data_IF_395678926557
#
_entry.id   IF_395678926557
#
_cell.length_a   1.000
_cell.length_b   1.000
_cell.length_c   1.000
_cell.angle_alpha   90.00
_cell.angle_beta   90.00
_cell.angle_gamma   90.00
#
_symmetry.space_group_name_H-M   'P 1'
#
loop_
_entity.id
_entity.type
_entity.pdbx_description
1 polymer ?
#
# COMPACT_ATOMS: atom_id res chain seq x y z
N UNK A 1 22.15 11.81 -4.44
CA UNK A 1 22.19 10.57 -4.19
C UNK A 1 22.46 9.76 -5.53
N UNK A 2 23.06 8.64 -5.35
CA UNK A 2 23.28 7.71 -6.17
C UNK A 2 22.29 6.87 -6.52
N UNK A 3 21.14 6.60 -5.27
CA UNK A 3 19.75 5.76 -5.89
C UNK A 3 18.94 6.65 -6.16
N UNK A 4 18.28 6.28 -6.53
CA UNK A 4 16.54 7.16 -6.95
C UNK A 4 15.36 6.31 -6.51
N UNK A 5 14.30 6.96 -6.25
CA UNK A 5 13.17 6.05 -5.51
C UNK A 5 12.00 6.36 -6.59
N UNK A 6 11.35 6.09 -7.28
CA UNK A 6 10.22 6.52 -8.03
C UNK A 6 9.06 6.93 -7.27
N UNK A 7 8.85 5.83 -6.13
CA UNK A 7 7.42 5.86 -5.29
C UNK A 7 7.93 6.61 -4.17
N UNK A 8 6.69 7.22 -3.25
CA UNK A 8 6.63 7.84 -1.95
C UNK A 8 7.23 6.45 -0.86
N UNK A 9 7.13 7.36 0.30
CA UNK A 9 7.97 6.70 1.53
C UNK A 9 6.57 6.25 2.41
N UNK A 10 7.30 5.44 2.93
CA UNK A 10 6.20 4.12 3.92
C UNK A 10 5.88 5.40 4.93
N UNK A 11 6.93 6.25 5.43
CA UNK A 11 6.36 7.19 6.32
C UNK A 11 5.10 7.78 5.82
N UNK A 12 4.93 8.70 4.52
CA UNK A 12 3.55 9.10 4.37
C UNK A 12 2.33 8.44 4.70
N UNK A 13 2.92 7.08 3.86
CA UNK A 13 1.51 6.35 4.18
C UNK A 13 0.96 6.08 5.32
N UNK A 14 1.91 5.48 6.21
CA UNK A 14 1.18 5.75 7.73
C UNK A 14 1.13 6.17 8.30
N UNK A 15 1.54 7.57 7.96
CA UNK A 15 0.92 9.07 8.40
C UNK A 15 -0.43 9.03 8.28
N UNK A 16 -0.86 8.78 6.60
CA UNK A 16 -2.17 8.80 6.36
C UNK A 16 -2.78 8.39 6.09
N UNK A 17 -2.70 6.94 6.45
CA UNK A 17 -3.50 5.60 7.39
C UNK A 17 -3.89 5.63 8.53
N UNK A 18 -3.12 6.15 9.77
CA UNK A 18 -3.36 6.28 10.74
C UNK A 18 -4.49 7.65 10.96
N UNK A 19 -4.32 8.93 9.96
CA UNK A 19 -4.85 10.34 10.46
C UNK A 19 -5.98 9.73 9.85
N UNK A 20 -5.85 9.15 8.83
CA UNK A 20 -7.66 8.53 7.82
C UNK A 20 -8.73 7.85 9.37
N UNK A 21 -8.12 6.55 9.55
CA UNK A 21 -8.65 5.83 10.39
C UNK A 21 -9.06 6.18 11.73
N UNK A 22 -8.55 7.19 12.53
CA UNK A 22 -8.95 7.80 13.74
C UNK A 22 -10.03 8.88 13.55
N UNK A 23 -9.96 9.62 12.19
CA UNK A 23 -10.64 10.62 11.80
C UNK A 23 -11.56 10.20 11.18
N UNK A 24 -12.19 8.80 11.38
CA UNK A 24 -13.16 7.73 10.99
C UNK A 24 -13.63 7.40 12.30
N UNK A 25 -13.33 7.87 13.71
CA UNK A 25 -13.74 7.59 14.98
C UNK A 25 -12.97 6.50 15.28
N UNK A 26 -12.52 5.24 14.85
CA UNK A 26 -11.93 4.31 15.17
C UNK A 26 -10.84 4.54 16.33
N UNK A 27 -10.76 3.83 17.10
CA UNK A 27 -10.11 3.70 18.50
C UNK A 27 -8.69 3.12 18.87
N UNK A 28 -8.94 1.38 18.56
CA UNK A 28 -8.20 0.45 19.00
C UNK A 28 -7.68 -0.21 17.93
N UNK A 29 -6.17 -0.22 18.17
CA UNK A 29 -6.28 -1.05 16.98
C UNK A 29 -5.22 -2.24 17.57
N UNK A 30 -5.09 -3.61 16.98
CA UNK A 30 -4.17 -4.88 17.28
C UNK A 30 -3.03 -4.41 15.70
N UNK A 31 -1.97 -4.62 15.69
CA UNK A 31 -0.57 -4.72 14.85
C UNK A 31 0.03 -6.34 14.45
N UNK A 32 -0.20 -6.64 13.07
CA UNK A 32 0.15 -7.65 12.81
C UNK A 32 1.05 -7.30 11.93
N UNK A 33 2.32 -7.56 11.72
CA UNK A 33 3.51 -7.42 10.91
C UNK A 33 4.71 -8.25 10.59
N UNK A 34 4.53 -8.92 9.16
CA UNK A 34 5.82 -9.47 8.99
C UNK A 34 7.02 -9.06 9.61
N UNK A 35 8.28 -10.11 9.86
CA UNK A 35 9.48 -9.93 10.28
C UNK A 35 10.51 -9.07 9.40
N UNK A 36 10.14 -8.75 7.53
CA UNK A 36 10.82 -8.51 7.04
C UNK A 36 10.96 -6.38 7.42
N UNK A 37 12.23 -6.08 6.85
CA UNK A 37 12.19 -4.51 7.35
C UNK A 37 11.23 -4.09 6.66
N UNK A 38 10.46 -4.36 5.72
CA UNK A 38 9.49 -3.58 5.11
C UNK A 38 8.25 -4.05 6.17
N UNK A 39 7.69 -4.92 6.72
CA UNK A 39 6.55 -5.80 8.16
C UNK A 39 7.30 -4.58 9.13
N UNK A 40 8.38 -4.44 9.40
CA UNK A 40 8.66 -3.45 11.04
C UNK A 40 8.94 -2.29 10.61
N UNK A 41 8.75 -1.53 9.51
CA UNK A 41 9.27 -0.25 8.92
C UNK A 41 7.81 0.08 9.04
N UNK A 42 6.70 -0.78 8.57
CA UNK A 42 5.08 -0.43 8.86
C UNK A 42 4.61 -0.20 10.22
N UNK A 43 5.35 -1.30 11.02
CA UNK A 43 4.93 -1.20 12.10
C UNK A 43 4.98 -0.23 13.06
N UNK A 44 6.69 0.08 12.87
CA UNK A 44 7.01 1.34 13.60
C UNK A 44 6.71 2.39 13.52
N UNK A 45 6.58 2.64 12.22
CA UNK A 45 5.42 4.41 11.76
C UNK A 45 4.39 4.71 12.07
N UNK A 46 3.73 3.22 11.45
CA UNK A 46 2.34 3.21 11.95
C UNK A 46 1.78 3.59 13.73
N UNK A 47 2.65 2.74 14.40
CA UNK A 47 2.47 2.83 15.97
C UNK A 47 2.71 4.34 16.23
N UNK A 48 3.83 5.42 15.30
CA UNK A 48 3.94 6.62 16.21
C UNK A 48 3.02 7.17 15.46
N UNK A 49 2.35 7.22 14.36
CA UNK A 49 1.54 8.20 13.70
C UNK A 49 0.05 7.95 14.52
N UNK A 50 -0.45 6.90 14.62
CA UNK A 50 -1.04 6.08 15.08
C UNK A 50 -1.33 6.83 16.97
N UNK A 51 -0.66 6.66 17.22
CA UNK A 51 -0.33 7.26 18.93
C UNK A 51 -0.18 8.78 18.76
N UNK A 52 0.40 9.85 18.04
CA UNK A 52 0.13 11.14 17.44
C UNK A 52 -1.51 11.41 17.64
N UNK A 53 -1.89 10.28 16.73
CA UNK A 53 -3.63 10.79 16.58
C UNK A 53 -4.39 10.48 17.44
N UNK A 54 -3.97 9.81 18.38
CA UNK A 54 -5.19 9.33 19.56
C UNK A 54 -5.45 7.92 19.49
N UNK A 55 -5.22 7.28 18.44
CA UNK A 55 -5.21 6.23 18.64
C UNK A 55 -4.88 5.20 19.67
N UNK A 56 -5.07 4.02 19.76
CA UNK A 56 -4.18 3.19 21.09
C UNK A 56 -4.13 2.06 20.21
N UNK A 57 -2.85 1.51 20.60
CA UNK A 57 -1.98 0.23 20.21
C UNK A 57 -2.45 -0.82 21.15
N UNK A 58 -3.49 -1.49 20.96
CA UNK A 58 -3.10 -2.45 22.16
C UNK A 58 -2.71 -4.06 22.02
N UNK A 59 -2.38 -4.36 20.93
CA UNK A 59 -1.10 -5.40 20.98
C UNK A 59 -0.40 -5.35 19.31
N UNK A 60 0.73 -6.02 19.39
CA UNK A 60 1.78 -6.01 18.26
C UNK A 60 2.29 -7.21 18.06
N UNK A 61 1.86 -7.52 17.19
CA UNK A 61 2.28 -9.51 16.98
C UNK A 61 3.55 -9.26 15.16
N UNK A 62 4.34 -9.86 15.77
CA UNK A 62 5.57 -10.19 14.35
C UNK A 62 5.17 -11.63 13.80
N UNK A 63 4.99 -11.85 12.64
CA UNK A 63 4.76 -12.54 11.96
C UNK A 63 5.90 -13.28 10.65
N UNK A 64 6.07 -14.52 10.53
CA UNK A 64 7.20 -14.90 9.72
C UNK A 64 6.85 -14.97 8.10
N UNK A 65 7.33 -14.51 6.87
CA UNK A 65 6.82 -14.70 5.75
C UNK A 65 6.33 -16.36 5.21
N UNK A 66 6.75 -17.01 6.06
CA UNK A 66 6.51 -18.65 5.76
C UNK A 66 5.12 -19.04 6.19
N UNK A 67 5.17 -18.25 7.53
CA UNK A 67 4.03 -18.64 8.50
C UNK A 67 2.61 -18.78 7.80
N UNK A 68 2.10 -19.92 8.16
CA UNK A 68 0.36 -20.41 7.56
C UNK A 68 -0.54 -20.71 8.48
N UNK A 69 -0.50 -20.42 9.84
CA UNK A 69 -1.32 -20.66 10.95
C UNK A 69 -1.22 -19.05 11.76
N UNK A 70 -2.45 -17.87 11.98
CA UNK A 70 -1.91 -17.23 13.09
C UNK A 70 -3.08 -17.10 14.02
N UNK A 71 -3.73 -18.38 14.09
CA UNK A 71 -4.74 -18.59 15.45
C UNK A 71 -4.24 -18.17 16.20
N UNK A 72 -2.49 -18.30 16.75
CA UNK A 72 -2.22 -17.70 18.29
C UNK A 72 -2.41 -16.68 18.30
N UNK A 73 -1.79 -15.43 17.18
CA UNK A 73 -1.36 -13.82 17.45
C UNK A 73 -3.63 -13.37 17.30
N UNK A 74 -4.47 -14.00 16.54
CA UNK A 74 -5.82 -13.55 16.07
C UNK A 74 -6.47 -14.25 17.32
N UNK A 75 -6.24 -15.08 18.28
CA UNK A 75 -6.83 -15.56 19.41
C UNK A 75 -6.24 -14.39 20.41
N UNK A 76 -4.85 -14.00 20.13
CA UNK A 76 -4.52 -12.60 21.38
C UNK A 76 -5.54 -11.52 20.72
N UNK A 77 -5.57 -11.01 19.56
CA UNK A 77 -5.88 -9.87 19.38
C UNK A 77 -7.62 -9.89 19.20
N UNK A 78 -8.05 -11.56 19.50
CA UNK A 78 -9.45 -11.10 19.79
C UNK A 78 -9.74 -10.75 21.12
N UNK A 79 -8.97 -11.61 22.30
CA UNK A 79 -9.28 -10.96 23.59
C UNK A 79 -8.91 -9.90 23.70
N UNK A 80 -8.33 -8.78 23.26
CA UNK A 80 -7.94 -7.16 23.20
C UNK A 80 -8.96 -6.57 22.28
N UNK A 81 -10.06 -7.29 22.06
CA UNK A 81 -11.83 -6.80 21.15
C UNK A 81 -11.18 -5.02 20.61
N UNK A 82 -9.96 -5.80 19.40
CA UNK A 82 -9.35 -4.10 18.30
C UNK A 82 -11.09 -3.96 17.55
N UNK A 83 -11.34 -2.56 17.51
CA UNK A 83 -12.23 -2.42 16.08
C UNK A 83 -11.40 -2.55 14.62
N UNK A 84 -10.43 -2.19 14.76
CA UNK A 84 -8.78 -2.57 13.60
C UNK A 84 -7.95 -3.56 13.43
N UNK A 85 -7.79 -4.63 12.85
CA UNK A 85 -6.77 -5.24 12.52
C UNK A 85 -5.78 -4.42 11.91
N UNK A 86 -4.77 -3.89 11.98
CA UNK A 86 -3.45 -3.56 10.93
C UNK A 86 -2.44 -4.54 10.29
N UNK A 87 -2.24 -4.81 8.96
CA UNK A 87 -1.31 -5.64 8.48
C UNK A 87 -0.50 -5.37 7.60
N UNK A 88 1.04 -5.26 8.53
CA UNK A 88 1.86 -4.95 8.08
C UNK A 88 2.70 -5.66 6.93
N UNK A 89 2.22 -5.74 5.55
CA UNK A 89 2.69 -6.71 4.92
C UNK A 89 2.58 -7.34 3.60
N UNK A 90 2.67 -8.21 2.68
CA UNK A 90 2.57 -8.80 1.72
C UNK A 90 1.06 -9.34 1.20
N UNK A 91 0.33 -9.13 0.50
CA UNK A 91 -0.79 -9.75 -0.07
C UNK A 91 -0.98 -11.73 0.84
N UNK A 92 -0.38 -12.50 0.63
CA UNK A 92 -0.26 -14.08 0.45
C UNK A 92 -1.18 -13.81 2.18
N UNK A 93 0.06 -13.50 3.10
CA UNK A 93 0.07 -12.77 4.43
C UNK A 93 -1.26 -12.43 5.22
N UNK A 94 -1.57 -11.46 4.44
CA UNK A 94 -2.86 -10.67 4.09
C UNK A 94 -4.21 -11.60 3.65
N UNK A 95 -4.58 -12.31 3.16
CA UNK A 95 -5.02 -13.07 2.70
C UNK A 95 -5.49 -14.27 3.69
N UNK A 96 -4.50 -15.00 4.05
CA UNK A 96 -4.22 -15.87 5.69
C UNK A 96 -4.53 -15.29 6.72
N UNK A 97 -4.29 -13.91 6.86
CA UNK A 97 -4.49 -13.50 7.81
C UNK A 97 -6.56 -12.99 7.71
N UNK A 98 -6.82 -12.50 7.14
CA UNK A 98 -7.88 -11.79 6.94
C UNK A 98 -9.02 -13.24 7.08
N UNK A 99 -8.39 -14.39 6.11
CA UNK A 99 -9.74 -15.46 6.60
C UNK A 99 -9.51 -15.94 7.72
N UNK A 100 -8.40 -16.28 8.32
CA UNK A 100 -8.35 -16.98 9.12
C UNK A 100 -9.25 -16.03 10.57
N UNK A 101 -9.37 -14.40 10.73
CA UNK A 101 -10.47 -13.59 11.21
C UNK A 101 -11.79 -14.17 11.16
N UNK A 102 -12.35 -14.51 9.86
CA UNK A 102 -13.40 -14.99 9.49
C UNK A 102 -13.81 -16.16 10.17
N UNK A 103 -12.91 -17.66 10.44
CA UNK A 103 -12.51 -18.39 11.08
C UNK A 103 -13.07 -18.59 12.58
N UNK A 104 -12.29 -17.20 13.06
CA UNK A 104 -12.53 -17.18 14.62
C UNK A 104 -13.22 -16.06 14.62
N UNK A 105 -14.18 -15.75 14.16
CA UNK A 105 -15.06 -14.32 14.31
C UNK A 105 -15.07 -13.39 14.81
N UNK A 106 -13.84 -12.80 14.31
CA UNK A 106 -12.97 -11.27 14.15
C UNK A 106 -13.59 -10.37 13.50
N UNK A 107 -14.38 -9.81 13.84
CA UNK A 107 -15.36 -8.54 13.22
C UNK A 107 -14.48 -7.42 13.42
N UNK A 108 -13.39 -6.97 13.25
CA UNK A 108 -12.43 -6.02 13.18
C UNK A 108 -12.21 -5.63 11.91
N UNK A 109 -12.05 -4.13 11.30
CA UNK A 109 -12.46 -3.76 9.91
C UNK A 109 -10.29 -4.14 9.75
N UNK A 110 -10.24 -4.35 8.63
CA UNK A 110 -9.11 -4.83 7.66
C UNK A 110 -8.05 -4.07 7.15
N UNK A 111 -6.90 -3.57 7.88
CA UNK A 111 -6.39 -2.44 7.45
C UNK A 111 -5.12 -2.93 7.08
N UNK A 112 -4.90 -2.54 5.73
CA UNK A 112 -3.41 -3.16 5.17
C UNK A 112 -2.50 -1.89 5.07
N UNK A 113 -1.05 -2.50 4.09
CA UNK A 113 -0.39 -1.35 3.30
C UNK A 113 -0.29 -1.58 2.08
N UNK A 114 0.14 -1.04 0.84
CA UNK A 114 0.40 -0.86 -0.28
C UNK A 114 0.64 -2.33 -1.01
N UNK A 115 1.30 -3.53 0.04
CA UNK A 115 1.38 -4.74 -0.45
C UNK A 115 0.20 -5.79 -0.37
N UNK A 116 -0.75 -5.14 0.18
CA UNK A 116 -2.65 -6.04 0.45
C UNK A 116 -3.13 -5.65 -1.27
N UNK A 117 -2.78 -4.52 -1.38
CA UNK A 117 -3.57 -3.97 -2.87
C UNK A 117 -3.12 -4.57 -4.29
N UNK A 118 -3.68 -5.95 -4.23
CA UNK A 118 -3.61 -6.83 -4.95
C UNK A 118 -4.67 -7.33 -5.47
N UNK A 119 -5.17 -7.65 -6.72
CA UNK A 119 -5.97 -8.58 -7.65
C UNK A 119 -6.29 -9.81 -6.95
N UNK A 120 -5.17 -10.41 -6.64
CA UNK A 120 -4.32 -11.68 -5.82
C UNK A 120 -5.19 -11.57 -4.56
N UNK A 121 -5.14 -10.59 -3.64
CA UNK A 121 -5.80 -10.80 -2.58
C UNK A 121 -7.21 -10.77 -2.50
N UNK A 122 -7.95 -10.15 -3.66
CA UNK A 122 -9.50 -9.81 -3.91
C UNK A 122 -9.97 -11.61 -4.06
N UNK A 123 -9.42 -12.23 -5.10
CA UNK A 123 -9.07 -13.24 -5.83
C UNK A 123 -9.54 -14.63 -4.27
N UNK A 124 -7.88 -14.35 -3.65
CA UNK A 124 -8.23 -15.17 -2.59
C UNK A 124 -8.96 -15.10 -1.30
N UNK A 125 -9.99 -14.02 -1.24
CA UNK A 125 -10.42 -14.07 -0.51
C UNK A 125 -12.05 -13.94 -0.84
N UNK A 126 -12.45 -13.73 -1.95
CA UNK A 126 -14.03 -13.68 -2.29
C UNK A 126 -14.42 -12.66 -1.65
N UNK A 127 -15.43 -12.79 -1.09
CA UNK A 127 -16.47 -11.78 -0.47
C UNK A 127 -16.00 -11.37 0.54
N UNK A 128 -15.03 -12.16 1.42
CA UNK A 128 -14.30 -11.62 2.34
C UNK A 128 -13.61 -10.45 2.21
N UNK A 129 -12.59 -10.29 1.25
CA UNK A 129 -11.94 -8.84 0.73
C UNK A 129 -12.92 -7.55 1.47
N UNK A 130 -14.51 -7.78 0.98
CA UNK A 130 -15.05 -6.55 1.24
C UNK A 130 -14.55 -5.59 2.40
N UNK A 131 -14.49 -4.40 2.65
CA UNK A 131 -14.70 -3.31 3.24
C UNK A 131 -12.81 -3.55 3.83
N UNK A 132 -11.71 -4.41 3.10
CA UNK A 132 -10.53 -4.05 3.60
C UNK A 132 -10.22 -2.79 3.09
N UNK A 133 -9.02 -2.43 3.88
CA UNK A 133 -8.71 -0.90 3.40
C UNK A 133 -7.31 -1.41 2.70
N UNK A 134 -6.74 -0.26 2.07
CA UNK A 134 -5.35 -0.52 1.70
C UNK A 134 -4.50 1.02 1.40
N UNK A 135 -3.67 1.51 1.56
CA UNK A 135 -2.88 2.64 1.27
C UNK A 135 -1.66 2.77 0.27
N UNK A 136 -1.78 3.50 -0.43
CA UNK A 136 -0.43 3.28 -1.73
C UNK A 136 0.12 4.95 -2.19
N UNK A 137 1.18 4.95 -1.81
CA UNK A 137 1.78 6.21 -2.11
C UNK A 137 1.42 6.68 -3.73
N UNK A 138 0.92 8.03 -3.92
CA UNK A 138 0.92 8.52 -5.26
C UNK A 138 -0.46 8.42 -5.51
N UNK A 139 -0.88 9.04 -6.83
CA UNK A 139 -1.89 9.38 -7.31
C UNK A 139 -2.55 7.70 -8.03
N UNK A 140 -3.96 7.76 -7.61
CA UNK A 140 -4.40 6.55 -8.59
C UNK A 140 -4.04 6.76 -10.08
N UNK A 141 -3.17 5.48 -10.12
CA UNK A 141 -2.37 5.46 -11.76
C UNK A 141 -3.38 5.43 -12.90
N UNK A 142 -4.62 4.74 -12.25
CA UNK A 142 -5.66 3.87 -13.28
C UNK A 142 -6.61 5.51 -13.57
N UNK A 143 -6.41 6.24 -13.22
CA UNK A 143 -7.33 7.39 -13.73
C UNK A 143 -6.26 8.74 -14.15
N UNK A 144 -5.22 8.45 -14.19
CA UNK A 144 -4.12 9.31 -14.81
C UNK A 144 -4.03 8.89 -16.07
N UNK A 145 -4.01 9.52 -17.10
CA UNK A 145 -4.03 9.37 -18.70
C UNK A 145 -2.64 8.60 -19.23
N UNK A 146 -1.96 8.58 -18.34
CA UNK A 146 -0.81 7.58 -18.53
C UNK A 146 -1.00 6.44 -18.27
N UNK A 147 -1.86 6.07 -17.14
CA UNK A 147 -2.33 4.77 -16.29
C UNK A 147 -2.89 4.23 -17.69
N UNK A 148 -3.33 4.77 -18.00
CA UNK A 148 -4.57 4.21 -19.06
C UNK A 148 -3.59 3.68 -20.11
N UNK A 149 -2.58 4.20 -20.75
CA UNK A 149 -1.47 3.57 -21.85
C UNK A 149 -1.14 2.67 -21.30
N UNK A 150 -0.16 2.57 -19.54
CA UNK A 150 0.29 1.24 -18.90
C UNK A 150 -0.65 0.14 -18.85
N UNK A 151 -1.72 0.55 -18.74
CA UNK A 151 -2.98 -0.75 -18.66
C UNK A 151 -2.98 -1.71 -20.16
N UNK A 152 -3.28 -0.72 -20.90
CA UNK A 152 -3.51 -0.72 -22.41
C UNK A 152 -2.33 -1.81 -22.50
N UNK A 153 -0.68 -1.51 -22.45
CA UNK A 153 0.06 -2.09 -23.16
C UNK A 153 0.48 -3.51 -22.12
N UNK A 154 -0.08 -3.57 -21.10
CA UNK A 154 0.11 -4.59 -20.00
C UNK A 154 -0.52 -5.57 -20.23
N UNK A 155 -1.72 -5.24 -21.07
CA UNK A 155 -2.88 -6.22 -20.99
C UNK A 155 -2.47 -6.86 -22.28
N UNK A 156 -1.67 -6.34 -23.24
CA UNK A 156 -1.81 -6.67 -24.64
C UNK A 156 -0.71 -8.16 -24.71
N UNK A 157 0.47 -7.77 -23.75
CA UNK A 157 1.56 -9.04 -23.17
C UNK A 157 1.10 -10.62 -22.70
N UNK A 158 -0.08 -10.07 -22.47
CA UNK A 158 -1.30 -11.04 -21.31
C UNK A 158 -0.30 -11.87 -21.03
N UNK A 159 0.07 -11.48 -19.83
CA UNK A 159 0.33 -11.67 -18.40
C UNK A 159 -0.64 -12.92 -17.62
N UNK A 160 -0.10 -13.49 -16.78
CA UNK A 160 -1.12 -14.50 -15.73
C UNK A 160 -1.42 -13.89 -15.01
N UNK A 161 -0.69 -12.37 -14.16
CA UNK A 161 -0.73 -11.83 -13.54
C UNK A 161 -0.95 -10.51 -13.72
N UNK A 162 -2.03 -9.58 -12.65
CA UNK A 162 -2.16 -8.26 -13.06
C UNK A 162 -0.68 -7.21 -12.62
N UNK A 163 -0.85 -5.90 -13.01
CA UNK A 163 0.51 -5.35 -12.63
C UNK A 163 0.49 -4.98 -11.39
N UNK A 164 0.16 -5.36 -10.32
CA UNK A 164 -0.78 -5.12 -9.17
C UNK A 164 0.25 -3.87 -8.59
N UNK A 165 0.13 -3.79 -7.04
CA UNK A 165 0.69 -2.36 -6.35
C UNK A 165 1.89 -1.72 -7.14
N UNK A 166 2.80 -2.38 -7.47
CA UNK A 166 3.74 -2.27 -7.90
C UNK A 166 4.62 -2.00 -9.44
N UNK A 167 3.64 -2.66 -10.77
CA UNK A 167 4.41 -2.60 -11.49
C UNK A 167 4.23 -1.54 -12.38
N UNK A 168 2.70 -0.14 -12.06
CA UNK A 168 3.44 0.82 -12.36
C UNK A 168 5.00 2.12 -12.42
N UNK A 169 4.85 2.11 -10.54
CA UNK A 169 6.42 2.18 -10.46
C UNK A 169 7.77 2.00 -10.94
N UNK A 170 7.71 -0.05 -11.43
CA UNK A 170 8.90 -0.50 -12.09
C UNK A 170 8.78 0.20 -13.44
N UNK A 171 7.61 0.30 -14.36
CA UNK A 171 7.66 0.95 -15.45
C UNK A 171 8.22 2.13 -15.52
N UNK A 172 7.73 2.85 -14.32
CA UNK A 172 8.29 4.11 -14.62
C UNK A 172 9.95 4.11 -14.33
N UNK A 173 10.30 3.54 -13.20
CA UNK A 173 11.57 3.69 -13.25
C UNK A 173 12.08 3.10 -13.95
N UNK A 174 12.13 2.53 -14.60
CA UNK A 174 12.94 1.73 -16.37
C UNK A 174 12.46 2.87 -17.53
N UNK A 175 11.35 3.31 -17.75
CA UNK A 175 11.40 4.41 -18.76
C UNK A 175 12.08 5.77 -18.03
N UNK A 176 12.39 5.87 -17.50
CA UNK A 176 13.18 6.76 -16.80
C UNK A 176 14.78 6.68 -16.71
N UNK A 177 15.07 5.38 -16.35
CA UNK A 177 16.58 5.32 -16.38
C UNK A 177 17.02 5.24 -17.75
N UNK A 178 15.90 4.48 -19.10
CA UNK A 178 16.30 4.63 -20.54
C UNK A 178 16.33 6.06 -21.08
N UNK A 179 15.20 6.76 -20.92
CA UNK A 179 15.08 7.94 -21.59
C UNK A 179 17.09 8.98 -21.04
N UNK A 180 17.04 8.63 -19.65
CA UNK A 180 18.55 9.40 -19.40
C UNK A 180 19.57 8.29 -19.73
N UNK A 181 19.58 7.34 -20.15
CA UNK A 181 20.89 7.02 -20.56
C UNK A 181 20.67 7.48 -22.20
N UNK A 182 19.53 6.98 -23.19
CA UNK A 182 19.13 7.84 -24.50
C UNK A 182 20.26 9.02 -24.58
N UNK A 183 19.59 10.03 -23.62
CA UNK A 183 20.30 11.41 -23.64
C UNK A 183 22.05 11.49 -23.48
N UNK A 184 22.30 10.64 -22.51
CA UNK A 184 23.56 11.49 -21.84
C UNK A 184 24.42 10.09 -22.47
N UNK A 185 24.04 9.03 -22.90
CA UNK A 185 24.94 7.67 -23.57
C UNK A 185 25.16 6.60 -22.05
N UNK A 186 25.27 5.53 -22.19
CA UNK A 186 25.64 4.21 -21.19
C UNK A 186 26.90 4.65 -20.53
N UNK A 187 26.95 6.16 -19.76
CA UNK A 187 27.89 6.43 -18.80
C UNK A 187 26.97 6.91 -17.61
N UNK A 188 27.75 5.64 -16.46
CA UNK A 188 26.48 6.31 -14.88
C UNK A 188 26.52 7.15 -14.45
N UNK A 189 27.78 8.12 -14.28
CA UNK A 189 28.36 8.54 -13.70
C UNK A 189 26.90 9.84 -14.36
N UNK A 190 27.15 10.14 -15.50
CA UNK A 190 26.24 11.18 -16.28
C UNK A 190 24.97 10.96 -15.83
N UNK A 191 24.21 9.69 -15.90
CA UNK A 191 22.97 9.37 -15.79
C UNK A 191 22.62 10.02 -14.48
N UNK A 192 23.55 9.28 -13.31
CA UNK A 192 22.84 9.71 -11.86
C UNK A 192 23.00 11.63 -11.92
N UNK A 193 24.00 12.14 -12.86
CA UNK A 193 24.29 13.61 -12.61
C UNK A 193 22.88 14.14 -12.98
N UNK A 194 22.55 13.49 -14.66
CA UNK A 194 20.74 13.85 -15.03
C UNK A 194 19.68 13.23 -13.97
N UNK A 195 19.28 12.33 -13.69
CA UNK A 195 18.31 11.72 -12.47
C UNK A 195 18.51 12.47 -11.18
N UNK A 196 19.79 13.33 -10.79
CA UNK A 196 19.13 13.96 -9.85
C UNK A 196 18.48 15.84 -10.19
N UNK A 197 18.66 16.13 -11.20
CA UNK A 197 17.87 17.11 -12.17
C UNK A 197 16.47 17.42 -12.49
N UNK A 198 16.00 15.60 -12.30
CA UNK A 198 14.76 15.27 -12.41
C UNK A 198 13.69 16.15 -11.26
N UNK A 199 12.47 17.04 -11.88
CA UNK A 199 11.84 18.12 -11.80
C UNK A 199 10.69 18.42 -12.11
N UNK A 200 9.48 17.98 -11.72
CA UNK A 200 7.91 17.75 -12.34
C UNK A 200 7.42 16.95 -13.35
N UNK A 201 8.56 15.75 -13.43
CA UNK A 201 8.75 14.93 -14.59
C UNK A 201 7.70 14.04 -14.92
N UNK A 202 6.37 14.23 -16.03
CA UNK A 202 5.38 13.31 -15.95
C UNK A 202 5.88 12.35 -16.47
N UNK A 203 4.76 11.10 -15.42
CA UNK A 203 5.26 9.78 -15.93
C UNK A 203 3.77 8.90 -15.65
N UNK A 204 3.13 8.23 -15.90
CA UNK A 204 2.02 7.19 -15.53
C UNK A 204 1.41 7.61 -14.35
N UNK A 205 2.28 7.50 -13.02
CA UNK A 205 2.34 7.63 -11.71
C UNK A 205 2.09 9.04 -11.43
N UNK A 206 1.98 9.96 -12.52
CA UNK A 206 1.67 11.16 -11.81
C UNK A 206 3.53 12.01 -12.16
N UNK A 207 3.55 13.21 -11.73
CA UNK A 207 4.85 13.97 -11.71
C UNK A 207 5.47 13.45 -10.74
N UNK A 208 7.10 13.71 -11.47
CA UNK A 208 8.46 12.87 -10.29
C UNK A 208 9.29 13.96 -9.98
N UNK A 209 9.66 14.43 -8.67
CA UNK A 209 10.51 15.05 -8.62
C UNK A 209 11.49 14.47 -7.47
N UNK A 210 12.56 14.94 -7.34
CA UNK A 210 13.41 14.01 -6.73
C UNK A 210 14.12 14.78 -5.66
N UNK A 211 14.48 14.71 -4.47
CA UNK A 211 15.29 15.58 -3.60
C UNK A 211 16.85 15.34 -3.14
N UNK A 212 17.91 15.51 -2.81
CA UNK A 212 19.07 15.77 -2.60
C UNK A 212 19.69 13.73 -2.27
N UNK A 213 18.26 13.29 -1.66
CA UNK A 213 18.49 12.00 -1.23
C UNK A 213 18.52 10.71 -2.23
N UNK A 214 17.29 11.50 -3.33
CA UNK A 214 17.00 10.80 -5.03
C UNK A 214 15.77 10.30 -4.36
N UNK A 215 15.11 10.57 -3.48
CA UNK A 215 13.65 10.32 -3.07
C UNK A 215 12.64 11.00 -4.00
N UNK A 216 11.78 10.40 -4.36
CA UNK A 216 10.36 11.16 -5.16
C UNK A 216 9.65 11.85 -4.00
N UNK A 217 9.75 13.40 -4.26
CA UNK A 217 8.81 13.99 -2.84
C UNK A 217 7.39 14.31 -3.08
N UNK A 218 6.62 13.73 -4.05
CA UNK A 218 5.20 13.31 -4.54
C UNK A 218 4.56 12.87 -2.83
N UNK A 219 3.80 13.88 -2.09
CA UNK A 219 3.45 13.58 -0.57
C UNK A 219 1.79 12.78 -1.24
N UNK A 220 1.41 12.95 -1.78
CA UNK A 220 0.31 12.07 -2.29
C UNK A 220 0.06 10.77 -1.83
N UNK A 221 -0.79 10.43 -1.11
CA UNK A 221 -1.32 8.49 -1.19
C UNK A 221 -2.65 8.62 -1.19
N UNK A 222 -3.02 7.31 -1.86
CA UNK A 222 -4.34 7.07 -2.90
C UNK A 222 -4.86 6.14 -1.47
N UNK A 223 -5.87 6.47 -0.67
CA UNK A 223 -6.82 5.71 -0.17
C UNK A 223 -7.41 4.98 -0.79
N UNK A 224 -7.63 3.28 -1.02
CA UNK A 224 -8.44 1.93 -1.07
C UNK A 224 -8.67 1.26 -0.40
N UNK A 225 -10.63 1.11 -0.51
CA UNK A 225 -11.65 0.05 -0.16
C UNK A 225 -11.58 -1.06 -0.63
N UNK A 226 -12.12 -2.09 -0.48
CA UNK A 226 -12.40 -3.21 -1.12
C UNK A 226 -14.14 -3.28 -1.45
N UNK A 227 -14.70 -2.97 -2.79
CA UNK A 227 -15.96 -2.74 -2.57
C UNK A 227 -16.38 -3.30 -4.08
N UNK A 228 -16.89 -4.58 -3.93
CA UNK A 228 -18.26 -5.41 -5.15
C UNK A 228 -17.18 -5.91 -5.24
N UNK A 229 -16.14 -6.30 -4.77
CA UNK A 229 -14.96 -7.68 -5.35
C UNK A 229 -14.25 -6.58 -5.81
N UNK A 230 -13.96 -5.33 -5.56
CA UNK A 230 -12.84 -4.48 -6.80
C UNK A 230 -12.04 -3.38 -5.94
N UNK A 231 -11.03 -2.82 -5.98
CA UNK A 231 -10.31 -1.87 -5.27
C UNK A 231 -10.66 -0.75 -5.70
N UNK A 232 -11.30 0.30 -4.46
CA UNK A 232 -12.04 1.40 -5.40
C UNK A 232 -11.43 2.63 -4.34
N UNK A 233 -11.12 3.66 -5.24
CA UNK A 233 -10.59 4.83 -4.63
C UNK A 233 -11.82 5.53 -3.47
N UNK A 234 -11.20 5.34 -2.01
CA UNK A 234 -12.00 5.62 -0.96
C UNK A 234 -13.07 6.60 -1.58
N UNK A 235 -12.75 8.01 -1.95
CA UNK A 235 -13.32 8.87 -2.53
C UNK A 235 -14.74 8.58 -3.13
N UNK A 236 -14.21 7.56 -4.34
CA UNK A 236 -15.74 6.97 -4.83
C UNK A 236 -16.60 6.21 -4.85
N UNK A 237 -16.10 5.47 -3.17
CA UNK A 237 -16.33 4.70 -2.71
C UNK A 237 -18.03 4.66 -1.86
N UNK A 238 -19.06 3.73 -2.09
CA UNK A 238 -20.03 4.33 -1.02
C UNK A 238 -19.80 4.45 0.74
N UNK A 239 -18.60 3.47 0.84
CA UNK A 239 -18.07 3.84 1.97
C UNK A 239 -17.80 5.17 2.51
N UNK A 240 -17.09 6.05 1.44
CA UNK A 240 -17.11 7.18 1.53
C UNK A 240 -18.74 7.98 2.04
N UNK A 241 -19.34 7.74 1.13
CA UNK A 241 -20.64 8.38 1.11
C UNK A 241 -21.57 7.80 2.27
N UNK A 242 -21.10 6.85 3.12
CA UNK A 242 -21.59 6.92 3.96
C UNK A 242 -22.91 5.61 3.64
N UNK A 243 -23.68 5.28 2.14
CA UNK A 243 -23.96 4.09 2.19
C UNK A 243 -23.58 2.73 2.62
N UNK A 244 -22.36 2.59 2.88
CA UNK A 244 -22.01 1.48 3.39
C UNK A 244 -20.95 1.98 4.81
N UNK A 245 -21.25 0.64 5.54
CA UNK A 245 -20.01 1.35 6.76
C UNK A 245 -18.59 0.08 6.82
N UNK A 246 -18.18 0.25 6.98
CA UNK A 246 -16.91 -0.65 7.24
C UNK A 246 -17.48 -1.25 8.62
N UNK A 247 -17.00 -2.55 8.80
CA UNK A 247 -17.47 -3.80 9.77
C UNK A 247 -16.50 -4.44 9.98
#
# INVERSE_FOLDING_TARGET
AEVHRVNGTMINQNDVAAKFMTGLKYKRWVIIHDTTDYGKGHDKYFTEFLTMYGGQVLGRFGVTADQQDFTAELTKAKELKPEVIYFGGLTPIGVRIRSQMERLGINAVFEGTSGIKSDSYIDGLGKLAEGSLSFIEGAPWEKLPGGLFFIGKYSQQKYDQGPEAYGPFAFTAAGLIMDVIENVGPNRRKVIEELRKTRDKDSIIGKISFDDHGQNVVPLITKYVVQDGKWVVWEDSEYASGRRKLK
#
